data_IF_053736621385
#
_entry.id   IF_053736621385
#
_cell.length_a   1.000
_cell.length_b   1.000
_cell.length_c   1.000
_cell.angle_alpha   90.00
_cell.angle_beta   90.00
_cell.angle_gamma   90.00
#
_symmetry.space_group_name_H-M   'P 1'
#
loop_
_entity.id
_entity.type
_entity.pdbx_description
1 polymer ?
#
# COMPACT_ATOMS: atom_id res chain seq x y z
N UNK A 1 3.07 -29.93 0.42
CA UNK A 1 4.65 -29.69 0.62
C UNK A 1 4.13 -27.98 0.87
N UNK A 2 5.36 -27.51 1.89
CA UNK A 2 5.35 -26.61 2.57
C UNK A 2 6.32 -25.60 1.34
N UNK A 3 5.80 -24.57 0.40
CA UNK A 3 6.58 -23.96 -0.03
C UNK A 3 7.60 -23.19 0.71
N UNK A 4 8.66 -23.35 0.72
CA UNK A 4 9.93 -22.40 1.33
C UNK A 4 9.34 -21.10 2.07
N UNK A 5 9.94 -21.05 3.45
CA UNK A 5 8.86 -19.62 3.85
C UNK A 5 10.05 -18.61 3.41
N UNK A 6 8.87 -17.34 2.89
CA UNK A 6 9.52 -16.71 1.79
C UNK A 6 10.37 -15.72 3.17
N UNK A 7 11.35 -15.70 2.51
CA UNK A 7 12.38 -14.80 3.40
C UNK A 7 12.01 -13.37 3.70
N UNK A 8 11.46 -12.68 3.31
CA UNK A 8 10.28 -11.16 3.29
C UNK A 8 9.28 -11.49 2.88
N UNK A 9 7.91 -11.10 3.65
CA UNK A 9 6.55 -11.47 3.14
C UNK A 9 6.24 -9.95 2.73
N UNK A 10 5.18 -9.65 2.49
CA UNK A 10 4.69 -8.57 1.64
C UNK A 10 4.47 -7.47 3.26
N UNK A 11 4.22 -7.21 4.42
CA UNK A 11 4.23 -6.73 5.38
C UNK A 11 5.70 -5.74 5.46
N UNK A 12 6.55 -6.83 5.59
CA UNK A 12 8.34 -6.47 5.25
C UNK A 12 8.47 -5.68 4.47
N UNK A 13 8.31 -6.16 3.42
CA UNK A 13 8.87 -5.30 1.80
C UNK A 13 7.80 -4.11 1.35
N UNK A 14 6.62 -3.91 2.01
CA UNK A 14 5.68 -2.40 1.76
C UNK A 14 6.64 -1.21 3.10
N UNK A 15 7.04 -2.14 4.01
CA UNK A 15 7.26 -1.37 5.35
C UNK A 15 7.83 0.06 5.14
N UNK A 16 9.44 -0.20 4.17
CA UNK A 16 9.92 1.24 3.85
C UNK A 16 9.79 1.92 2.39
N UNK A 17 10.04 3.33 2.90
CA UNK A 17 9.30 4.53 2.22
C UNK A 17 9.90 4.73 0.77
N UNK A 18 11.02 3.96 1.01
CA UNK A 18 12.05 3.55 -0.72
C UNK A 18 10.98 2.73 -1.62
N UNK A 19 11.20 1.35 -1.00
CA UNK A 19 10.26 0.04 -1.82
C UNK A 19 8.74 0.69 -2.06
N UNK A 20 8.26 1.58 -0.81
CA UNK A 20 6.98 1.64 -1.56
C UNK A 20 6.81 2.82 -2.72
N UNK A 21 7.78 3.87 -3.15
CA UNK A 21 7.99 4.55 -4.22
C UNK A 21 8.68 3.45 -5.54
N UNK A 22 9.45 2.95 -4.95
CA UNK A 22 10.28 1.96 -6.24
C UNK A 22 8.67 1.11 -6.66
N UNK A 23 8.14 0.53 -6.27
CA UNK A 23 6.71 0.26 -6.60
C UNK A 23 5.86 0.56 -7.58
N UNK A 24 5.75 2.38 -6.89
CA UNK A 24 4.61 3.01 -7.79
C UNK A 24 5.17 2.94 -9.10
N UNK A 25 6.95 3.54 -9.16
CA UNK A 25 7.36 3.51 -10.29
C UNK A 25 7.43 2.84 -11.60
N UNK A 26 7.53 1.80 -10.88
CA UNK A 26 7.27 0.01 -11.72
C UNK A 26 6.05 -0.45 -11.98
N UNK A 27 5.04 0.36 -11.55
CA UNK A 27 3.25 0.24 -11.75
C UNK A 27 2.98 0.91 -12.76
N UNK A 28 3.57 1.85 -13.17
CA UNK A 28 3.02 2.80 -14.55
C UNK A 28 3.57 2.07 -15.46
N UNK A 29 5.23 1.56 -15.52
CA UNK A 29 5.29 1.54 -16.66
C UNK A 29 6.61 0.36 -16.13
N UNK A 30 7.39 -0.34 -17.05
CA UNK A 30 8.47 -1.69 -17.14
C UNK A 30 9.73 -0.77 -17.06
N UNK A 31 10.34 -0.24 -16.21
CA UNK A 31 11.66 0.33 -15.53
C UNK A 31 13.21 -0.68 -15.47
N UNK A 32 14.12 -0.43 -15.97
CA UNK A 32 15.73 -1.25 -16.21
C UNK A 32 16.22 -0.33 -14.47
N UNK A 33 17.13 -1.01 -14.07
CA UNK A 33 17.58 -0.30 -12.42
C UNK A 33 18.38 0.71 -12.51
N UNK A 34 18.78 0.74 -13.93
CA UNK A 34 19.53 2.18 -14.00
C UNK A 34 18.35 3.07 -13.61
N UNK A 35 17.20 3.54 -14.55
CA UNK A 35 16.78 4.49 -14.84
C UNK A 35 15.76 4.73 -13.00
N UNK A 36 15.14 3.31 -12.47
CA UNK A 36 14.55 3.30 -11.26
C UNK A 36 15.65 3.85 -10.20
N UNK A 37 17.11 3.88 -10.25
CA UNK A 37 18.04 4.00 -9.05
C UNK A 37 18.25 5.70 -9.58
N UNK A 38 18.19 5.87 -11.00
CA UNK A 38 17.72 7.77 -10.59
C UNK A 38 17.03 8.50 -10.30
N UNK A 39 16.03 7.71 -9.30
CA UNK A 39 15.26 8.37 -8.53
C UNK A 39 15.20 8.89 -7.24
N UNK A 40 15.96 8.17 -7.07
CA UNK A 40 16.93 8.42 -5.05
C UNK A 40 17.94 8.68 -5.13
N UNK A 41 18.18 9.36 -4.08
CA UNK A 41 19.49 10.12 -4.05
C UNK A 41 20.31 8.80 -2.87
N UNK A 42 20.26 7.64 -3.37
CA UNK A 42 20.83 6.26 -2.66
C UNK A 42 21.88 5.77 -3.69
N UNK A 43 22.74 4.95 -3.14
CA UNK A 43 23.39 4.25 -4.54
C UNK A 43 22.50 3.28 -5.22
N UNK A 44 22.97 2.88 -6.41
CA UNK A 44 22.52 2.12 -7.18
C UNK A 44 22.39 0.64 -6.77
N UNK A 45 23.18 0.23 -5.78
CA UNK A 45 23.27 -0.83 -4.88
C UNK A 45 22.41 -1.11 -3.87
N UNK A 46 22.03 -0.36 -3.61
CA UNK A 46 21.14 0.11 -2.36
C UNK A 46 19.99 0.15 -3.00
N UNK A 47 19.51 0.43 -4.26
CA UNK A 47 18.27 0.27 -5.04
C UNK A 47 18.30 -1.20 -5.08
N UNK A 48 19.25 -1.86 -6.01
CA UNK A 48 19.58 -3.17 -5.91
C UNK A 48 19.05 -4.30 -5.11
N UNK A 49 19.24 -3.65 -3.80
CA UNK A 49 18.84 -4.75 -2.52
C UNK A 49 17.27 -4.38 -2.23
N UNK A 50 17.08 -2.92 -2.63
CA UNK A 50 14.85 -3.16 -2.60
C UNK A 50 14.34 -3.57 -3.59
N UNK A 51 15.20 -3.74 -4.61
CA UNK A 51 14.41 -4.45 -5.79
C UNK A 51 14.44 -5.69 -5.21
N UNK A 52 15.90 -6.51 -4.85
CA UNK A 52 16.01 -7.83 -4.31
C UNK A 52 14.64 -8.17 -3.21
N UNK A 53 14.84 -7.39 -2.62
CA UNK A 53 13.56 -7.66 -1.21
C UNK A 53 12.22 -7.84 -1.94
N UNK A 54 11.43 -6.74 -2.81
CA UNK A 54 10.65 -6.63 -3.73
C UNK A 54 10.18 -7.77 -4.41
N UNK A 55 11.49 -8.29 -4.93
CA UNK A 55 11.16 -9.97 -6.09
C UNK A 55 11.07 -10.89 -5.00
N UNK A 56 11.85 -11.14 -3.90
CA UNK A 56 11.93 -12.31 -2.58
C UNK A 56 10.49 -12.33 -2.72
N UNK A 57 9.83 -10.34 -2.01
CA UNK A 57 8.19 -10.54 -1.68
C UNK A 57 7.09 -11.00 -3.05
N UNK A 58 7.59 -11.69 -3.81
CA UNK A 58 6.80 -11.88 -5.06
C UNK A 58 5.92 -10.12 -5.54
N UNK A 59 6.20 -9.28 -5.07
CA UNK A 59 5.68 -7.56 -5.30
C UNK A 59 6.02 -7.41 -6.71
N UNK A 60 7.61 -7.57 -6.83
CA UNK A 60 7.67 -7.20 -8.73
C UNK A 60 8.60 -8.76 -8.88
N UNK A 61 8.51 -8.35 -10.68
CA UNK A 61 9.04 -9.82 -11.56
C UNK A 61 9.81 -9.04 -12.02
N UNK A 62 11.43 -9.41 -12.37
CA UNK A 62 12.12 -8.98 -13.12
C UNK A 62 12.57 -9.80 -14.31
N UNK A 63 12.86 -9.23 -15.57
CA UNK A 63 12.66 -9.86 -17.10
C UNK A 63 14.00 -9.21 -17.82
N UNK A 64 14.76 -10.34 -18.25
CA UNK A 64 16.12 -10.02 -18.78
C UNK A 64 15.90 -9.09 -20.47
N UNK A 65 16.56 -8.07 -20.31
CA UNK A 65 15.99 -7.30 -21.80
C UNK A 65 17.55 -6.17 -22.39
N UNK A 66 18.21 -8.04 -23.00
CA UNK A 66 19.58 -7.39 -23.89
C UNK A 66 20.81 -7.34 -22.47
N UNK A 67 21.09 -5.89 -21.86
CA UNK A 67 22.18 -6.30 -20.98
C UNK A 67 21.32 -5.56 -19.71
N UNK A 68 20.11 -5.25 -19.44
CA UNK A 68 19.14 -4.62 -18.46
C UNK A 68 18.51 -6.02 -17.77
N UNK A 69 17.99 -5.66 -16.82
CA UNK A 69 16.64 -6.63 -16.28
C UNK A 69 16.03 -5.30 -15.97
N UNK A 70 14.76 -5.62 -16.40
CA UNK A 70 13.53 -4.27 -16.79
C UNK A 70 12.44 -5.11 -15.21
N UNK A 71 12.30 -4.66 -14.34
CA UNK A 71 11.14 -5.23 -13.37
C UNK A 71 9.71 -3.92 -13.78
N UNK A 72 8.54 -4.67 -13.50
CA UNK A 72 7.97 -4.98 -13.50
C UNK A 72 6.61 -5.11 -12.43
N UNK A 73 5.51 -4.16 -11.82
CA UNK A 73 4.67 -4.89 -10.64
C UNK A 73 3.89 -5.67 -10.69
N UNK A 74 3.77 -6.66 -9.88
CA UNK A 74 3.03 -8.27 -9.37
C UNK A 74 2.16 -7.55 -8.72
N UNK A 75 0.88 -7.33 -9.29
CA UNK A 75 -0.47 -6.58 -7.87
C UNK A 75 -0.86 -8.14 -7.22
N UNK A 76 -0.84 -9.03 -7.53
CA UNK A 76 -1.45 -10.04 -7.17
C UNK A 76 -1.10 -10.43 -5.48
N UNK A 77 0.39 -9.98 -5.37
CA UNK A 77 0.75 -9.72 -4.06
C UNK A 77 0.66 -9.20 -3.12
N UNK A 78 -0.49 -7.93 -3.82
CA UNK A 78 -0.64 -7.08 -2.70
C UNK A 78 -2.06 -7.70 -2.38
N UNK A 79 -3.16 -8.65 -2.94
CA UNK A 79 -4.09 -9.35 -2.20
C UNK A 79 -4.01 -9.36 -0.74
N UNK A 80 -2.81 -9.89 -0.49
CA UNK A 80 -2.89 -9.94 1.10
C UNK A 80 -3.35 -9.02 1.40
N UNK A 81 -2.46 -7.90 1.45
CA UNK A 81 -2.18 -6.63 2.39
C UNK A 81 -3.49 -6.27 2.02
N UNK A 82 -4.24 -6.19 1.11
CA UNK A 82 -5.79 -5.60 0.91
C UNK A 82 -6.80 -6.54 1.79
N UNK A 83 -6.39 -7.96 1.77
CA UNK A 83 -7.20 -8.63 2.76
C UNK A 83 -7.18 -8.16 4.09
N UNK A 84 -6.07 -8.23 4.57
CA UNK A 84 -6.05 -7.52 5.65
C UNK A 84 -6.24 -6.45 6.51
N UNK A 85 -6.03 -5.07 5.59
CA UNK A 85 -6.46 -3.76 5.79
C UNK A 85 -7.98 -4.06 5.31
N UNK A 86 -8.46 -4.40 4.73
CA UNK A 86 -10.47 -4.63 4.93
C UNK A 86 -10.80 -5.43 6.37
N UNK A 87 -10.28 -5.51 6.97
CA UNK A 87 -10.14 -6.36 8.25
C UNK A 87 -10.45 -4.91 9.44
N UNK A 88 -9.85 -3.98 9.35
CA UNK A 88 -9.87 -2.71 9.63
C UNK A 88 -10.43 -1.51 9.48
N UNK A 89 -10.94 -1.71 8.31
CA UNK A 89 -11.82 -0.50 7.68
C UNK A 89 -12.81 -0.52 8.72
N UNK A 90 -13.52 -1.45 9.02
CA UNK A 90 -14.80 -1.06 10.36
C UNK A 90 -14.36 -0.43 11.37
N UNK A 91 -12.98 -0.08 11.83
CA UNK A 91 -12.54 1.38 12.63
C UNK A 91 -12.49 2.09 12.09
N UNK A 92 -12.52 2.61 10.83
CA UNK A 92 -12.66 4.03 10.39
C UNK A 92 -14.21 4.42 10.27
N UNK A 93 -14.83 3.31 9.61
CA UNK A 93 -16.52 3.42 9.33
C UNK A 93 -17.06 3.92 10.48
N UNK A 94 -16.75 3.43 11.97
CA UNK A 94 -17.00 3.65 12.79
C UNK A 94 -17.13 5.30 13.31
N UNK A 95 -16.07 6.15 12.96
CA UNK A 95 -15.71 7.44 13.30
C UNK A 95 -16.95 8.23 12.09
N UNK A 96 -16.99 7.93 10.92
CA UNK A 96 -17.92 8.71 10.54
C UNK A 96 -19.57 8.15 11.10
N UNK A 97 -19.60 6.98 11.76
CA UNK A 97 -21.11 6.32 12.22
C UNK A 97 -21.05 7.34 13.65
N UNK A 98 -20.40 7.56 13.86
CA UNK A 98 -20.30 8.13 15.62
C UNK A 98 -20.70 9.69 15.40
N UNK A 99 -19.29 10.23 14.30
CA UNK A 99 -20.21 11.70 13.89
C UNK A 99 -21.66 12.00 13.62
N UNK A 100 -22.07 10.99 12.45
CA UNK A 100 -23.18 11.07 11.98
C UNK A 100 -24.32 10.98 13.17
N UNK A 101 -24.16 10.23 14.29
CA UNK A 101 -25.09 10.11 15.57
C UNK A 101 -25.06 11.15 16.52
N UNK A 102 -24.18 12.03 16.19
CA UNK A 102 -23.48 12.66 17.11
C UNK A 102 -24.42 14.10 16.48
N UNK A 103 -24.58 14.09 15.28
CA UNK A 103 -25.45 15.42 14.65
C UNK A 103 -26.44 15.12 14.62
N UNK A 104 -27.02 14.10 14.25
CA UNK A 104 -28.63 13.45 14.14
C UNK A 104 -29.06 13.82 15.87
N UNK A 105 -28.39 13.64 16.57
CA UNK A 105 -28.92 13.85 18.06
C UNK A 105 -29.23 15.06 18.41
N UNK A 106 -27.90 16.26 17.97
CA UNK A 106 -27.89 17.23 18.17
C UNK A 106 -29.35 17.76 17.42
N UNK A 107 -29.47 18.03 16.43
CA UNK A 107 -30.49 18.20 15.52
C UNK A 107 -31.39 17.95 15.92
N UNK A 108 -31.90 16.66 16.95
CA UNK A 108 -33.33 15.93 17.86
C UNK A 108 -33.39 17.46 18.77
N UNK A 109 -32.02 17.47 19.62
CA UNK A 109 -32.29 18.46 20.47
C UNK A 109 -33.05 20.20 20.52
N UNK A 110 -32.79 20.58 19.27
CA UNK A 110 -33.25 21.88 18.43
C UNK A 110 -35.01 21.77 17.88
N UNK A 111 -35.34 20.55 17.44
CA UNK A 111 -36.63 20.47 17.05
C UNK A 111 -37.53 20.16 18.15
N UNK A 112 -37.02 19.51 19.14
CA UNK A 112 -37.82 19.58 20.07
C UNK A 112 -37.80 20.83 21.19
N UNK A 113 -36.68 22.24 21.26
CA UNK A 113 -37.14 23.26 21.95
C UNK A 113 -37.35 24.27 21.31
N UNK A 114 -37.84 24.03 20.15
CA UNK A 114 -39.01 25.25 18.94
C UNK A 114 -40.71 24.92 18.81
N UNK A 115 -40.70 23.48 19.44
CA UNK A 115 -42.15 23.04 19.20
C UNK A 115 -42.86 23.16 20.71
N UNK A 116 -42.12 23.61 21.75
CA UNK A 116 -42.93 24.03 22.97
C UNK A 116 -42.76 25.87 22.90
N UNK A 117 -42.68 26.51 22.32
CA UNK A 117 -42.05 28.42 22.36
C UNK A 117 -43.63 28.75 21.47
N UNK A 118 -44.71 27.79 20.57
CA UNK A 118 -45.67 28.20 20.00
C UNK A 118 -46.83 27.75 20.80
#
# INVERSE_FOLDING_TARGET
>A
MSAPAQKYDVFQAVADPTRREVLRLVAEKERPVSEIAGHFSISRTAVAKHLHILSEAKLIKGRKAGREKLYTLQPESLAELREWLAYFDRFWDNRLSVLKHLIENDKSTYLEHNEKEE
#
